data_IF_144148529591
#
_entry.id   IF_144148529591
#
_cell.length_a   1.000
_cell.length_b   1.000
_cell.length_c   1.000
_cell.angle_alpha   90.00
_cell.angle_beta   90.00
_cell.angle_gamma   90.00
#
_symmetry.space_group_name_H-M   'P 1'
#
loop_
_entity.id
_entity.type
_entity.pdbx_description
1 polymer ?
#
# COMPACT_ATOMS: atom_id res chain seq x y z
N UNK A 1 5.35 -18.29 -0.41
CA UNK A 1 4.44 -19.41 -0.17
C UNK A 1 3.42 -19.05 -0.83
N UNK A 2 2.53 -19.65 -0.93
CA UNK A 2 0.58 -19.66 -1.43
C UNK A 2 -0.02 -19.44 -0.45
N UNK A 3 -0.67 -18.60 -0.15
CA UNK A 3 -1.99 -18.76 1.11
C UNK A 3 -3.15 -19.56 0.88
N UNK A 4 -3.90 -19.89 2.40
CA UNK A 4 -4.83 -20.42 2.02
C UNK A 4 -5.76 -19.37 2.61
N UNK A 5 -7.31 -19.47 2.20
CA UNK A 5 -8.00 -18.52 2.70
C UNK A 5 -8.51 -18.94 4.92
N UNK A 6 -8.14 -20.36 4.85
CA UNK A 6 -8.42 -20.68 6.08
C UNK A 6 -7.06 -21.28 7.03
N UNK A 7 -6.03 -20.31 6.10
CA UNK A 7 -4.79 -20.64 7.43
C UNK A 7 -4.22 -18.97 7.73
N UNK A 8 -3.67 -18.56 8.49
CA UNK A 8 -3.84 -17.55 9.01
C UNK A 8 -2.30 -17.03 8.28
N UNK A 9 -2.19 -15.70 8.22
CA UNK A 9 -1.05 -15.21 7.52
C UNK A 9 0.52 -15.12 8.53
N UNK A 10 1.48 -16.41 8.10
CA UNK A 10 2.53 -16.83 8.22
C UNK A 10 3.12 -15.36 8.65
N UNK A 11 3.22 -14.62 9.40
CA UNK A 11 4.11 -13.38 9.32
C UNK A 11 5.45 -13.69 9.69
N UNK A 12 6.04 -14.98 10.85
CA UNK A 12 7.25 -15.05 10.39
C UNK A 12 8.15 -15.83 9.32
N UNK A 13 7.32 -16.26 8.36
CA UNK A 13 7.67 -16.67 6.95
C UNK A 13 7.76 -15.31 6.77
N UNK A 14 6.86 -14.46 6.34
CA UNK A 14 7.40 -13.43 5.46
C UNK A 14 8.97 -12.77 5.86
N UNK A 15 9.13 -12.80 7.42
CA UNK A 15 10.42 -12.11 7.63
C UNK A 15 11.67 -12.80 7.42
N UNK A 16 11.45 -14.17 6.98
CA UNK A 16 12.65 -14.77 6.48
C UNK A 16 13.43 -14.47 5.23
N UNK A 17 14.42 -14.42 4.99
CA UNK A 17 15.26 -14.10 3.60
C UNK A 17 14.41 -12.63 3.18
N UNK A 18 14.56 -11.51 3.75
CA UNK A 18 14.48 -10.65 2.98
C UNK A 18 15.25 -10.18 2.47
N UNK A 19 16.66 -10.15 2.57
CA UNK A 19 17.75 -9.91 2.11
C UNK A 19 17.79 -9.89 0.25
N UNK A 20 16.93 -11.33 -0.04
CA UNK A 20 16.66 -12.18 -1.50
C UNK A 20 15.55 -11.52 -2.07
N UNK A 21 14.60 -10.90 -1.20
CA UNK A 21 13.32 -10.57 -1.62
C UNK A 21 13.25 -9.53 -2.66
N UNK A 22 12.65 -9.31 -4.12
CA UNK A 22 12.90 -8.20 -4.94
C UNK A 22 11.20 -8.30 -4.86
N UNK A 23 11.15 -7.01 -5.37
CA UNK A 23 9.18 -6.77 -5.80
C UNK A 23 9.11 -7.58 -7.51
N UNK A 24 7.98 -8.15 -7.45
CA UNK A 24 7.26 -8.59 -8.28
C UNK A 24 6.79 -7.75 -9.49
N UNK A 25 6.34 -6.60 -9.19
CA UNK A 25 6.19 -5.28 -10.17
C UNK A 25 6.52 -3.75 -9.39
N UNK A 26 6.50 -3.37 -10.72
CA UNK A 26 6.57 -1.95 -9.92
C UNK A 26 5.99 -1.28 -10.80
N UNK A 27 5.70 0.06 -10.55
CA UNK A 27 4.13 1.02 -10.86
C UNK A 27 2.92 0.91 -10.06
N UNK A 28 2.07 1.69 -10.44
CA UNK A 28 0.76 1.90 -10.37
C UNK A 28 -0.01 1.14 -11.01
N UNK A 29 -1.28 0.59 -10.42
CA UNK A 29 -2.07 0.12 -10.90
C UNK A 29 -3.48 0.19 -10.94
N UNK A 30 -4.38 0.94 -12.12
CA UNK A 30 -5.76 1.03 -11.88
C UNK A 30 -6.72 0.06 -12.21
N UNK A 31 -7.93 0.11 -11.73
CA UNK A 31 -8.48 -1.08 -11.44
C UNK A 31 -9.04 -1.00 -13.61
N UNK A 32 -9.16 -2.33 -13.71
CA UNK A 32 -10.06 -2.71 -14.89
C UNK A 32 -11.66 -2.46 -15.04
N UNK A 33 -11.98 -1.47 -15.51
CA UNK A 33 -13.42 -1.53 -15.81
C UNK A 33 -13.72 -2.06 -16.88
N UNK A 34 -15.35 -2.76 -16.33
CA UNK A 34 -16.12 -3.25 -17.59
C UNK A 34 -17.00 -2.55 -18.16
N UNK A 35 -17.75 -2.60 -19.13
CA UNK A 35 -19.09 -2.26 -19.51
C UNK A 35 -19.68 -1.59 -18.89
N UNK A 36 -20.71 -0.12 -19.11
CA UNK A 36 -21.60 -0.12 -18.28
C UNK A 36 -22.88 -0.63 -18.50
N UNK A 37 -23.35 -1.78 -18.79
CA UNK A 37 -24.32 -2.90 -18.68
C UNK A 37 -23.89 -4.10 -18.29
N UNK A 38 -22.81 -4.33 -17.59
CA UNK A 38 -22.54 -5.42 -17.03
C UNK A 38 -23.33 -6.20 -16.22
N UNK A 39 -23.75 -7.20 -16.14
CA UNK A 39 -24.80 -7.41 -15.13
C UNK A 39 -23.84 -8.70 -13.88
N UNK A 40 -24.91 -8.24 -12.93
CA UNK A 40 -23.88 -9.08 -12.06
C UNK A 40 -24.84 -9.34 -10.69
N UNK A 41 -25.64 -10.70 -10.39
CA UNK A 41 -26.23 -11.09 -10.12
C UNK A 41 -27.79 -11.03 -11.08
N UNK A 42 -28.80 -10.17 -10.10
CA UNK A 42 -30.03 -9.74 -10.76
C UNK A 42 -29.95 -7.97 -11.30
N UNK A 43 -28.85 -7.99 -11.21
CA UNK A 43 -28.59 -6.46 -11.63
C UNK A 43 -27.84 -5.73 -12.56
N UNK A 44 -27.97 -4.62 -13.09
CA UNK A 44 -27.03 -4.15 -14.39
C UNK A 44 -26.11 -2.94 -13.87
N UNK A 45 -25.08 -3.10 -14.08
CA UNK A 45 -24.44 -1.98 -13.16
C UNK A 45 -23.38 -0.95 -14.28
N UNK A 46 -23.21 0.09 -13.92
CA UNK A 46 -22.97 1.34 -15.28
C UNK A 46 -21.77 1.47 -14.78
N UNK A 47 -21.35 1.61 -13.44
CA UNK A 47 -19.89 1.77 -13.17
C UNK A 47 -19.20 0.55 -12.08
N UNK A 48 -18.71 -0.22 -12.76
CA UNK A 48 -18.28 -1.30 -12.05
C UNK A 48 -16.68 -1.89 -12.82
N UNK A 49 -15.99 -2.54 -12.52
CA UNK A 49 -14.74 -3.08 -12.56
C UNK A 49 -14.59 -4.70 -12.28
N UNK A 50 -13.67 -5.18 -12.92
CA UNK A 50 -13.07 -6.58 -12.66
C UNK A 50 -13.52 -7.14 -11.53
N UNK A 51 -14.48 -8.20 -10.90
CA UNK A 51 -14.62 -8.98 -9.62
C UNK A 51 -12.85 -9.68 -9.22
N UNK A 52 -13.04 -9.50 -7.65
CA UNK A 52 -11.94 -10.49 -6.86
C UNK A 52 -11.85 -11.86 -6.98
N UNK A 53 -11.25 -12.41 -7.03
CA UNK A 53 -11.24 -14.06 -7.40
C UNK A 53 -11.60 -14.52 -5.60
N UNK A 54 -11.02 -14.04 -4.53
CA UNK A 54 -11.44 -14.20 -3.50
C UNK A 54 -11.78 -12.72 -2.33
N UNK A 55 -12.67 -12.43 -2.11
CA UNK A 55 -13.25 -11.17 -1.40
C UNK A 55 -14.34 -11.81 -0.54
N UNK A 56 -15.18 -10.61 0.21
CA UNK A 56 -16.02 -10.77 1.52
C UNK A 56 -17.38 -10.05 1.19
N UNK A 57 -18.44 -10.18 0.57
CA UNK A 57 -19.48 -9.42 0.00
C UNK A 57 -20.20 -8.48 1.38
N UNK A 58 -20.81 -7.54 0.52
CA UNK A 58 -21.41 -6.85 1.78
C UNK A 58 -21.88 -7.84 2.96
N UNK A 59 -22.65 -7.83 3.86
CA UNK A 59 -23.66 -9.03 4.88
C UNK A 59 -25.00 -8.68 4.48
N UNK A 60 -25.69 -7.57 3.52
CA UNK A 60 -26.89 -7.79 3.10
C UNK A 60 -26.66 -8.83 1.34
N UNK A 61 -25.36 -8.93 0.96
CA UNK A 61 -25.52 -9.41 -0.24
C UNK A 61 -26.17 -10.65 -0.11
N UNK A 62 -26.04 -11.94 1.19
CA UNK A 62 -26.79 -12.97 1.09
C UNK A 62 -28.50 -12.99 0.33
N UNK A 63 -28.97 -11.80 0.58
CA UNK A 63 -30.39 -11.61 -0.14
C UNK A 63 -30.26 -11.72 -1.74
N UNK A 64 -29.23 -11.30 -2.43
CA UNK A 64 -29.31 -10.83 -4.10
C UNK A 64 -27.85 -11.88 -4.41
N UNK A 65 -27.75 -13.62 -4.16
CA UNK A 65 -27.07 -14.42 -4.12
C UNK A 65 -25.05 -14.21 -4.03
N UNK A 66 -25.05 -12.96 -2.63
CA UNK A 66 -23.83 -13.38 -2.42
C UNK A 66 -22.84 -12.20 -3.43
N UNK A 67 -23.49 -11.67 -4.35
CA UNK A 67 -22.90 -10.81 -5.39
C UNK A 67 -22.10 -9.59 -4.56
N UNK A 68 -20.62 -9.51 -5.17
CA UNK A 68 -19.69 -8.63 -4.33
C UNK A 68 -19.05 -7.78 -5.74
N UNK A 69 -20.33 -6.71 -6.18
CA UNK A 69 -19.33 -5.25 -7.41
C UNK A 69 -18.24 -4.70 -6.49
N UNK A 70 -17.29 -4.49 -7.58
CA UNK A 70 -16.17 -3.96 -7.29
C UNK A 70 -16.56 -2.22 -8.29
N UNK A 71 -16.49 -1.08 -7.62
CA UNK A 71 -16.25 0.23 -8.19
C UNK A 71 -14.66 0.09 -9.09
N UNK A 72 -15.62 1.36 -10.23
CA UNK A 72 -13.97 1.32 -10.94
C UNK A 72 -13.30 2.50 -10.21
N UNK A 73 -13.00 3.14 -9.26
CA UNK A 73 -12.41 3.58 -8.82
C UNK A 73 -11.14 2.42 -7.57
N UNK A 74 -10.03 3.15 -7.72
CA UNK A 74 -9.11 2.46 -6.39
C UNK A 74 -9.39 2.86 -5.41
N UNK A 75 -9.40 2.09 -3.97
CA UNK A 75 -10.38 2.13 -2.95
C UNK A 75 -8.73 2.18 -2.02
N UNK A 76 -8.64 3.14 -1.11
CA UNK A 76 -7.63 3.27 -0.43
C UNK A 76 -7.97 3.10 1.24
N UNK A 77 -6.94 2.00 1.94
CA UNK A 77 -7.33 1.95 3.38
C UNK A 77 -6.14 2.38 4.02
N UNK A 78 -5.77 3.34 5.39
CA UNK A 78 -4.60 3.72 5.68
C UNK A 78 -4.38 2.66 6.98
N UNK A 79 -3.34 1.89 6.86
CA UNK A 79 -2.69 1.05 7.84
C UNK A 79 -1.29 1.45 8.79
N UNK A 80 -0.91 1.89 9.54
CA UNK A 80 -0.23 2.18 10.46
C UNK A 80 -0.27 2.03 11.76
N UNK A 81 -0.07 0.91 12.39
CA UNK A 81 -0.15 1.01 14.02
C UNK A 81 1.18 1.22 14.62
N UNK A 82 2.08 1.12 13.70
CA UNK A 82 3.41 1.43 14.78
C UNK A 82 4.20 0.27 14.97
N UNK A 83 3.65 -1.13 14.25
CA UNK A 83 4.09 -2.64 14.33
C UNK A 83 3.40 -2.49 12.84
N UNK A 84 4.27 -2.55 12.09
CA UNK A 84 4.23 -2.86 10.78
C UNK A 84 4.20 -4.69 10.89
N UNK A 85 4.95 -5.55 11.36
CA UNK A 85 4.27 -6.91 11.63
C UNK A 85 2.61 -6.92 12.00
N UNK A 86 1.84 -6.39 12.71
CA UNK A 86 0.48 -6.99 12.95
C UNK A 86 0.22 -6.26 11.80
N UNK A 87 0.14 -4.97 11.56
CA UNK A 87 -0.51 -4.51 10.39
C UNK A 87 -0.58 -5.10 8.80
N UNK A 88 0.21 -6.24 8.62
CA UNK A 88 0.09 -7.08 7.74
C UNK A 88 -0.96 -7.75 7.60
N UNK A 89 -1.19 -8.24 8.94
CA UNK A 89 -2.47 -9.04 9.03
C UNK A 89 -3.86 -8.37 9.08
N UNK A 90 -3.50 -7.04 9.10
CA UNK A 90 -4.62 -6.16 8.62
C UNK A 90 -4.56 -6.00 7.25
N UNK A 91 -4.10 -5.77 6.35
CA UNK A 91 -3.99 -5.91 4.79
C UNK A 91 -4.44 -6.67 4.45
N UNK A 92 -4.59 -7.71 4.87
CA UNK A 92 -5.04 -9.06 3.89
C UNK A 92 -6.78 -9.05 3.73
N UNK A 93 -7.26 -9.03 5.57
CA UNK A 93 -8.33 -8.27 5.90
C UNK A 93 -8.96 -7.15 5.05
N UNK A 94 -8.21 -6.00 4.67
CA UNK A 94 -8.72 -5.10 3.87
C UNK A 94 -9.07 -5.38 2.51
N UNK A 95 -7.81 -6.43 1.55
CA UNK A 95 -7.58 -6.42 0.18
C UNK A 95 -8.84 -7.29 0.33
N UNK A 96 -9.32 -8.33 1.31
CA UNK A 96 -10.91 -9.48 0.90
C UNK A 96 -12.08 -8.30 1.22
N UNK A 97 -12.28 -7.02 1.48
CA UNK A 97 -12.76 -6.19 1.85
C UNK A 97 -13.09 -5.49 0.50
N UNK A 98 -12.15 -5.51 -0.76
CA UNK A 98 -12.02 -4.83 -1.78
C UNK A 98 -11.07 -3.65 -1.53
N UNK A 99 -9.89 -3.49 -1.04
CA UNK A 99 -9.32 -2.45 -0.71
C UNK A 99 -7.94 -2.66 -1.86
N UNK A 100 -7.50 -2.06 -2.75
CA UNK A 100 -6.52 -2.35 -3.71
C UNK A 100 -5.24 -0.84 -3.69
N UNK A 101 -5.29 0.07 -2.87
CA UNK A 101 -4.49 0.69 -2.53
C UNK A 101 -4.04 0.93 -1.17
N UNK A 102 -3.36 0.41 -0.28
CA UNK A 102 -2.19 0.69 1.35
C UNK A 102 -1.76 1.57 1.70
N UNK A 103 -2.24 2.57 2.20
CA UNK A 103 -1.48 3.61 2.33
C UNK A 103 -0.92 3.39 3.89
N UNK A 104 0.30 3.54 4.08
CA UNK A 104 1.40 3.65 5.40
C UNK A 104 1.96 4.87 5.40
N UNK A 105 1.13 5.36 6.90
CA UNK A 105 1.65 6.58 7.41
C UNK A 105 3.01 6.05 7.94
N UNK A 106 3.69 7.28 8.31
CA UNK A 106 5.08 7.17 8.32
C UNK A 106 5.18 7.43 10.35
N UNK A 107 6.04 6.83 11.17
CA UNK A 107 6.26 7.14 12.69
C UNK A 107 6.21 9.05 12.30
N UNK A 108 5.75 9.50 14.10
CA UNK A 108 5.79 10.57 13.83
C UNK A 108 7.40 11.16 13.52
N UNK A 109 7.31 12.48 12.60
CA UNK A 109 8.25 12.94 12.54
C UNK A 109 9.39 12.80 11.60
N UNK A 110 9.18 11.64 11.29
CA UNK A 110 10.55 11.13 10.18
C UNK A 110 10.66 11.93 9.20
N UNK A 111 9.83 12.95 8.97
CA UNK A 111 10.02 13.79 7.67
C UNK A 111 11.33 14.83 8.46
N UNK A 112 11.58 14.98 9.64
CA UNK A 112 13.38 15.43 10.24
C UNK A 112 13.88 14.66 10.53
N UNK A 113 14.12 13.62 9.78
CA UNK A 113 15.39 12.49 9.58
C UNK A 113 16.28 12.54 8.53
N UNK A 114 17.01 13.42 8.89
CA UNK A 114 18.09 13.52 7.44
C UNK A 114 18.88 12.25 7.10
N UNK A 115 18.15 11.49 6.58
CA UNK A 115 18.65 10.15 6.18
C UNK A 115 17.79 9.23 6.53
N UNK A 116 17.78 8.04 5.86
CA UNK A 116 17.21 6.77 6.28
C UNK A 116 17.69 5.99 7.72
N UNK A 117 16.31 5.56 7.90
CA UNK A 117 16.55 4.21 8.62
C UNK A 117 16.43 3.17 8.76
N UNK A 118 16.79 2.20 9.77
CA UNK A 118 17.33 1.03 9.13
C UNK A 118 16.39 0.34 10.34
N UNK A 119 16.18 -1.43 9.74
CA UNK A 119 16.26 -2.42 11.02
C UNK A 119 14.19 -2.07 10.83
N UNK A 120 13.88 -2.52 12.11
CA UNK A 120 12.60 -2.81 12.45
C UNK A 120 11.67 -1.66 14.13
N UNK A 121 12.51 -0.48 14.37
CA UNK A 121 11.85 -0.19 15.68
C UNK A 121 10.61 0.34 15.84
N UNK A 122 10.33 0.09 16.73
CA UNK A 122 8.70 0.25 16.92
C UNK A 122 8.45 1.96 16.70
N UNK A 123 7.01 2.30 16.39
CA UNK A 123 6.85 3.44 15.64
C UNK A 123 5.52 4.32 16.26
N UNK A 124 5.33 4.96 16.63
CA UNK A 124 4.61 6.33 17.17
C UNK A 124 3.51 7.20 16.29
N UNK A 125 2.54 6.54 16.17
CA UNK A 125 1.43 7.10 15.00
C UNK A 125 1.49 7.17 13.92
N UNK A 126 2.45 5.85 13.86
CA UNK A 126 2.65 5.38 12.31
C UNK A 126 3.78 4.68 11.74
N UNK A 127 4.42 3.82 10.96
CA UNK A 127 5.09 3.06 10.88
C UNK A 127 6.39 3.24 10.62
N UNK A 128 7.82 2.92 11.64
CA UNK A 128 9.48 3.94 10.62
C UNK A 128 9.40 3.11 9.67
N UNK A 129 9.54 3.98 8.32
CA UNK A 129 9.97 3.54 7.15
C UNK A 129 11.15 3.23 6.93
N UNK A 130 11.43 1.73 6.75
CA UNK A 130 12.84 1.48 6.46
C UNK A 130 12.71 -0.16 5.38
N UNK A 131 14.00 0.20 5.10
CA UNK A 131 14.35 -0.95 3.40
C UNK A 131 13.44 -2.35 4.06
N UNK A 132 14.08 -2.50 5.06
CA UNK A 132 13.56 -4.37 5.81
C UNK A 132 11.66 -4.49 6.14
N UNK A 133 11.04 -2.94 6.37
CA UNK A 133 9.66 -3.29 6.36
C UNK A 133 9.13 -2.60 5.12
N UNK A 134 9.83 -2.14 4.57
CA UNK A 134 9.54 -1.71 2.80
C UNK A 134 9.41 -3.75 2.36
N UNK A 135 10.44 -4.21 2.49
CA UNK A 135 10.37 -5.61 1.92
C UNK A 135 9.23 -6.52 2.05
N UNK A 136 9.40 -6.27 3.58
CA UNK A 136 8.26 -7.51 4.30
C UNK A 136 7.04 -6.71 3.85
N UNK A 137 6.61 -5.59 4.01
CA UNK A 137 5.24 -5.33 3.65
C UNK A 137 4.86 -5.53 2.30
N UNK A 138 5.68 -4.89 1.19
CA UNK A 138 5.48 -5.26 -0.35
C UNK A 138 5.71 -6.93 -0.23
N UNK A 139 6.57 -7.68 0.33
CA UNK A 139 5.94 -9.55 -0.16
C UNK A 139 4.85 -10.01 0.58
N UNK A 140 4.45 -9.30 1.47
CA UNK A 140 2.86 -10.14 2.13
C UNK A 140 1.99 -9.58 0.98
N UNK A 141 2.16 -8.27 0.69
CA UNK A 141 1.19 -7.31 -0.47
C UNK A 141 1.24 -8.71 -1.72
N UNK A 142 2.23 -9.04 -1.87
CA UNK A 142 2.48 -10.00 -3.63
C UNK A 142 1.81 -11.51 -2.97
N UNK A 143 2.01 -11.67 -2.06
CA UNK A 143 1.37 -13.00 -1.65
C UNK A 143 -0.29 -12.73 -1.32
N UNK A 144 -1.00 -11.32 -0.95
CA UNK A 144 -2.50 -10.75 -0.30
C UNK A 144 -2.98 -10.71 -1.65
N UNK A 145 -2.51 -9.86 -2.83
CA UNK A 145 -2.86 -9.69 -4.24
C UNK A 145 -2.82 -11.00 -4.76
N UNK A 146 -1.84 -12.06 -4.90
CA UNK A 146 -2.47 -13.13 -5.90
C UNK A 146 -3.56 -13.91 -5.04
N UNK A 147 -3.72 -13.85 -3.96
CA UNK A 147 -4.72 -14.81 -3.27
C UNK A 147 -6.49 -13.92 -4.00
N UNK A 148 -6.48 -12.36 -3.54
CA UNK A 148 -7.42 -11.56 -3.59
C UNK A 148 -7.82 -11.92 -5.45
N UNK A 149 -6.66 -12.06 -6.55
CA UNK A 149 -6.86 -11.71 -7.79
C UNK A 149 -6.56 -10.78 -8.42
N UNK A 150 -5.95 -9.19 -7.67
CA UNK A 150 -6.12 -8.08 -8.22
C UNK A 150 -5.02 -7.59 -7.45
N UNK A 151 -4.18 -7.03 -8.66
CA UNK A 151 -3.28 -5.85 -7.46
C UNK A 151 -2.77 -4.74 -6.39
N UNK A 152 -2.16 -4.92 -5.92
CA UNK A 152 -2.68 -3.99 -4.57
C UNK A 152 -1.62 -3.32 -4.51
N UNK A 153 -1.99 -2.00 -4.77
CA UNK A 153 -0.44 -0.71 -4.56
C UNK A 153 -0.01 -0.20 -3.47
N UNK A 154 1.06 -0.39 -2.88
CA UNK A 154 1.76 0.09 -1.77
C UNK A 154 2.15 1.05 -1.79
N UNK A 155 1.86 2.18 -0.89
CA UNK A 155 1.51 3.36 -0.80
C UNK A 155 2.26 4.21 0.58
N UNK A 156 3.36 4.91 0.36
CA UNK A 156 3.38 5.81 2.02
C UNK A 156 3.67 7.16 1.13
N UNK A 157 5.03 7.74 2.03
CA UNK A 157 5.63 9.26 1.85
C UNK A 157 6.90 9.69 2.12
N UNK A 158 7.45 10.35 0.83
CA UNK A 158 8.52 11.22 0.46
C UNK A 158 8.94 12.02 1.24
N UNK A 159 7.89 13.06 1.77
CA UNK A 159 8.28 14.23 2.43
C UNK A 159 9.29 14.26 3.40
N UNK A 160 9.72 15.18 3.72
CA UNK A 160 11.01 16.03 4.41
C UNK A 160 12.31 15.80 3.92
N UNK A 161 13.49 15.98 5.02
CA UNK A 161 14.58 16.15 4.14
C UNK A 161 15.21 15.46 3.74
N UNK A 162 14.71 14.15 3.75
CA UNK A 162 16.14 12.88 3.11
C UNK A 162 14.70 12.41 1.80
N UNK A 163 14.49 13.49 1.07
CA UNK A 163 12.86 13.27 0.26
C UNK A 163 13.87 12.47 -1.06
N UNK A 164 14.87 12.54 -1.66
CA UNK A 164 15.99 11.45 -2.60
C UNK A 164 15.94 10.80 -2.33
N UNK A 165 16.31 10.33 -0.96
CA UNK A 165 17.08 8.86 -0.23
C UNK A 165 16.03 8.31 -0.16
N UNK A 166 14.72 8.59 0.42
CA UNK A 166 13.49 7.67 0.38
C UNK A 166 13.06 7.64 -1.16
N UNK A 167 13.02 8.49 -1.78
CA UNK A 167 12.49 7.84 -3.19
C UNK A 167 13.29 7.23 -3.81
N UNK A 168 14.61 6.89 -3.64
CA UNK A 168 15.61 5.73 -4.25
C UNK A 168 15.04 4.65 -3.82
N UNK A 169 15.04 4.35 -2.35
CA UNK A 169 14.05 3.46 -1.92
C UNK A 169 13.05 2.86 -2.17
N UNK A 170 12.12 3.86 -2.57
CA UNK A 170 10.86 3.17 -3.03
C UNK A 170 11.06 2.83 -4.55
N UNK A 171 11.14 3.43 -5.28
CA UNK A 171 12.05 3.04 -6.71
C UNK A 171 12.48 1.56 -6.38
N UNK A 172 13.32 1.27 -5.94
CA UNK A 172 14.10 -0.12 -6.01
C UNK A 172 13.34 -1.18 -4.90
N UNK A 173 12.80 -0.94 -3.97
CA UNK A 173 11.74 -1.89 -3.28
C UNK A 173 10.58 -1.94 -4.05
N UNK A 174 9.92 -1.06 -5.08
CA UNK A 174 8.64 -1.47 -5.63
C UNK A 174 7.20 -1.04 -4.61
N UNK A 175 7.62 0.11 -4.10
CA UNK A 175 6.30 1.24 -3.87
C UNK A 175 5.49 1.42 -4.92
N UNK A 176 4.35 1.41 -5.32
CA UNK A 176 3.53 1.87 -6.28
C UNK A 176 2.84 3.24 -6.18
N UNK A 177 3.24 3.87 -5.23
CA UNK A 177 2.56 5.29 -5.05
C UNK A 177 3.15 6.40 -3.80
N UNK A 178 3.76 7.63 -3.70
CA UNK A 178 3.92 8.06 -2.81
C UNK A 178 3.19 9.97 -2.37
N UNK A 179 2.95 10.00 -1.19
CA UNK A 179 2.71 11.54 -1.27
C UNK A 179 4.20 12.31 -1.01
N UNK A 180 4.49 13.24 -2.38
CA UNK A 180 5.19 14.13 -2.23
C UNK A 180 5.07 15.53 -2.98
N UNK A 181 5.22 16.63 -1.61
CA UNK A 181 4.87 17.59 -2.33
C UNK A 181 5.68 18.92 -1.77
N UNK A 182 7.09 19.59 -2.31
CA UNK A 182 7.54 20.82 -1.60
C UNK A 182 7.35 21.46 -0.82
N UNK A 183 5.96 22.11 -0.58
CA UNK A 183 4.99 22.83 0.32
C UNK A 183 4.90 22.46 1.21
N UNK A 184 4.45 21.15 1.55
CA UNK A 184 4.05 20.10 2.55
C UNK A 184 5.27 20.61 3.86
N UNK A 185 7.01 20.27 3.35
CA UNK A 185 7.82 20.51 3.75
C UNK A 185 7.74 21.96 4.75
N UNK A 186 7.33 23.05 3.44
CA UNK A 186 7.87 24.58 4.06
C UNK A 186 6.72 24.51 5.03
N UNK A 187 5.15 24.60 4.88
CA UNK A 187 4.44 24.96 5.22
C UNK A 187 3.97 24.48 6.75
N UNK A 188 4.28 23.03 6.43
CA UNK A 188 3.54 22.20 7.68
C UNK A 188 5.21 21.87 8.58
N UNK A 189 5.81 21.78 8.28
CA UNK A 189 7.33 21.09 8.78
C UNK A 189 8.58 22.01 9.12
N UNK A 190 8.19 23.55 8.76
CA UNK A 190 9.14 24.23 8.58
C UNK A 190 10.52 24.37 8.04
N UNK A 191 10.69 23.05 7.18
CA UNK A 191 11.94 22.98 6.44
C UNK A 191 12.22 24.42 5.66
N UNK A 192 13.38 24.34 5.30
CA UNK A 192 14.27 25.33 4.65
C UNK A 192 13.42 25.13 2.88
N UNK A 193 12.95 26.08 2.48
CA UNK A 193 12.25 26.54 1.19
C UNK A 193 13.13 26.15 -0.14
N UNK A 194 14.18 26.65 -0.01
CA UNK A 194 15.21 26.14 -1.02
C UNK A 194 15.87 24.74 -1.10
N UNK A 195 15.94 24.19 0.05
CA UNK A 195 16.00 22.32 0.34
C UNK A 195 15.18 22.01 0.09
N UNK A 196 14.14 22.17 0.09
CA UNK A 196 12.67 21.48 -0.60
C UNK A 196 12.63 21.42 -2.00
N UNK A 197 12.22 22.52 -2.21
CA UNK A 197 12.25 22.67 -3.40
C UNK A 197 12.87 21.80 -4.55
N UNK A 198 14.58 22.52 -4.42
CA UNK A 198 15.50 21.34 -4.94
C UNK A 198 15.43 19.81 -4.83
N UNK A 199 15.47 19.34 -3.10
CA UNK A 199 15.50 17.88 -2.97
C UNK A 199 13.71 17.42 -3.98
N UNK A 200 13.03 17.94 -3.79
CA UNK A 200 11.37 17.68 -4.87
C UNK A 200 11.57 17.54 -6.04
N UNK A 201 12.86 18.24 -6.60
CA UNK A 201 13.19 18.15 -8.61
C UNK A 201 13.90 17.01 -8.36
N UNK A 202 15.12 16.36 -7.89
CA UNK A 202 15.26 15.33 -7.68
C UNK A 202 14.46 13.44 -7.04
N UNK A 203 13.28 14.03 -6.19
CA UNK A 203 12.45 12.96 -5.89
C UNK A 203 11.38 12.90 -6.30
N UNK A 204 10.99 13.62 -7.67
CA UNK A 204 10.15 13.67 -8.70
C UNK A 204 10.56 12.72 -9.68
N UNK A 205 11.70 12.97 -9.82
CA UNK A 205 12.82 11.90 -11.14
C UNK A 205 12.40 10.95 -11.51
N UNK A 206 12.67 10.24 -10.17
CA UNK A 206 12.90 8.88 -9.85
C UNK A 206 11.20 7.88 -9.94
#
# INVERSE_FOLDING_TARGET
MKLKADEKLNVAEILKDLESYRPRRKGWTWRESLAPDTRIGLFEYRQVSKDLKQGIPMPAAKSFGGINPQPDCVITTEIASGRFEDDLRRMRMAAWHGADHIMVIRTAGQSHFDGLIEGTPEGVGGVPITRKQLRATRKALDFIEDEVGRPINFHSYVSGVAGPEVGVLFAEEGVNGAHQDPQYNVLYRNVNMVRSFVDAAEAKCL
#
